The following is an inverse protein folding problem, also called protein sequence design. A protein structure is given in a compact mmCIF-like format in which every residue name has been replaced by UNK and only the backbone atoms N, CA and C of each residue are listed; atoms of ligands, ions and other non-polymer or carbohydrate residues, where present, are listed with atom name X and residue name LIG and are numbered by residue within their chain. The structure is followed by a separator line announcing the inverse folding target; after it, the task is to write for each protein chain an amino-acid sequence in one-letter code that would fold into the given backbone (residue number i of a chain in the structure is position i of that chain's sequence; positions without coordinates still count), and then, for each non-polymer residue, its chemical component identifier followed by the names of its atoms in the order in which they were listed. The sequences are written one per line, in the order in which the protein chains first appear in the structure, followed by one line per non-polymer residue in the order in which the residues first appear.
data_IF_170231988967
#
_entry.id   IF_170231988967
#
_cell.length_a   1.000
_cell.length_b   1.000
_cell.length_c   1.000
_cell.angle_alpha   90.00
_cell.angle_beta   90.00
_cell.angle_gamma   90.00
#
_symmetry.space_group_name_H-M   'P 1'
#
loop_
_entity.id
_entity.type
_entity.pdbx_description
1 polymer ?
#
# COMPACT_ATOMS: atom_id res chain seq x y z
N UNK A 1 -24.05 35.62 -44.02
CA UNK A 1 -23.07 34.34 -43.52
C UNK A 1 -23.32 34.63 -41.85
N UNK A 2 -23.71 35.44 -41.36
CA UNK A 2 -23.88 35.14 -40.07
C UNK A 2 -25.54 34.61 -39.24
N UNK A 3 -26.68 35.64 -40.52
CA UNK A 3 -28.04 35.06 -40.25
C UNK A 3 -28.65 33.11 -40.79
N UNK A 4 -27.75 32.46 -41.02
CA UNK A 4 -27.85 31.18 -41.47
C UNK A 4 -27.20 30.00 -40.78
N UNK A 5 -26.79 30.71 -39.88
CA UNK A 5 -26.44 30.16 -38.57
C UNK A 5 -27.39 29.86 -37.41
N UNK A 6 -27.52 31.29 -36.92
CA UNK A 6 -28.56 31.43 -36.09
C UNK A 6 -29.90 30.70 -36.50
N UNK A 7 -30.33 30.76 -37.94
CA UNK A 7 -31.34 30.25 -38.07
C UNK A 7 -31.30 28.56 -38.02
N UNK A 8 -30.46 28.26 -38.33
CA UNK A 8 -30.12 26.48 -37.75
C UNK A 8 -30.31 26.51 -36.24
N UNK A 9 -29.46 26.93 -35.91
CA UNK A 9 -29.44 26.70 -34.53
C UNK A 9 -31.27 26.90 -33.58
N UNK A 10 -31.85 28.08 -34.24
CA UNK A 10 -33.09 28.17 -33.67
C UNK A 10 -33.95 27.28 -34.33
N UNK A 11 -33.56 26.38 -35.35
CA UNK A 11 -34.72 24.73 -35.67
C UNK A 11 -34.23 23.73 -35.10
N UNK A 12 -33.07 23.46 -34.12
CA UNK A 12 -32.71 22.75 -33.29
C UNK A 12 -34.00 22.42 -32.42
N UNK A 13 -34.69 21.16 -32.62
CA UNK A 13 -35.75 21.11 -31.45
C UNK A 13 -35.14 21.24 -30.07
N UNK A 14 -35.95 21.72 -28.83
CA UNK A 14 -35.35 21.76 -27.35
C UNK A 14 -35.06 20.55 -27.10
N UNK A 15 -34.10 19.65 -26.72
CA UNK A 15 -34.05 18.56 -26.26
C UNK A 15 -34.79 18.09 -25.23
N UNK A 16 -35.99 16.91 -26.04
CA UNK A 16 -36.68 16.32 -24.62
C UNK A 16 -36.21 15.67 -23.65
N UNK A 17 -36.72 15.83 -22.09
CA UNK A 17 -35.71 15.08 -21.12
C UNK A 17 -35.92 13.78 -21.31
N UNK A 18 -35.34 12.69 -21.11
CA UNK A 18 -34.94 11.29 -21.13
C UNK A 18 -35.84 10.90 -19.83
N UNK A 19 -36.12 9.59 -20.12
CA UNK A 19 -36.60 8.96 -19.15
C UNK A 19 -35.26 7.84 -17.87
N UNK A 20 -35.73 8.06 -17.11
CA UNK A 20 -34.68 7.61 -16.03
C UNK A 20 -35.87 6.28 -15.32
N UNK A 21 -34.57 5.70 -14.24
CA UNK A 21 -35.05 4.80 -13.51
C UNK A 21 -35.70 5.31 -11.96
N UNK A 22 -36.67 4.81 -11.94
CA UNK A 22 -37.22 5.16 -11.01
C UNK A 22 -37.18 4.26 -9.78
N UNK A 23 -37.24 2.68 -10.27
CA UNK A 23 -36.94 1.55 -9.21
C UNK A 23 -36.57 0.45 -9.86
N UNK A 24 -36.18 -0.47 -9.16
CA UNK A 24 -35.98 -1.50 -9.58
C UNK A 24 -36.47 -2.88 -8.33
N UNK A 25 -36.45 -3.90 -8.59
CA UNK A 25 -36.94 -5.08 -8.17
C UNK A 25 -36.67 -6.96 -9.14
N UNK A 26 -35.80 -7.51 -8.40
CA UNK A 26 -36.38 -8.82 -8.86
C UNK A 26 -37.89 -9.55 -7.99
N UNK A 27 -38.19 -10.16 -9.03
CA UNK A 27 -39.45 -10.59 -9.21
C UNK A 27 -39.12 -11.88 -8.38
N UNK A 28 -40.39 -12.88 -8.28
CA UNK A 28 -40.70 -14.13 -7.75
C UNK A 28 -39.88 -14.80 -8.73
N UNK A 29 -40.23 -14.70 -10.46
CA UNK A 29 -39.45 -15.73 -11.29
C UNK A 29 -38.07 -15.45 -11.31
N UNK A 30 -37.33 -14.26 -10.93
CA UNK A 30 -35.72 -14.27 -10.96
C UNK A 30 -35.43 -13.02 -12.01
N UNK A 31 -36.40 -12.12 -12.34
CA UNK A 31 -36.58 -11.75 -13.54
C UNK A 31 -36.95 -10.03 -12.94
N UNK A 32 -35.64 -9.52 -13.61
CA UNK A 32 -35.43 -7.71 -12.75
C UNK A 32 -35.88 -7.09 -13.91
N UNK A 33 -36.90 -6.34 -12.77
CA UNK A 33 -38.37 -4.93 -13.41
C UNK A 33 -37.69 -4.15 -12.84
N UNK A 34 -37.53 -3.04 -13.86
CA UNK A 34 -37.18 -1.69 -13.92
C UNK A 34 -38.58 -1.04 -14.17
N UNK A 35 -38.73 -0.36 -13.06
CA UNK A 35 -39.67 0.93 -13.22
C UNK A 35 -39.38 2.15 -13.48
N UNK A 36 -39.51 2.52 -14.59
CA UNK A 36 -39.25 4.11 -14.82
C UNK A 36 -39.78 5.07 -14.23
N UNK A 37 -38.85 6.52 -14.77
CA UNK A 37 -39.59 7.83 -14.18
C UNK A 37 -41.19 8.43 -14.74
N UNK A 38 -41.53 7.45 -15.47
CA UNK A 38 -42.75 7.70 -16.35
C UNK A 38 -43.77 6.43 -15.70
N UNK A 39 -43.15 6.07 -14.92
CA UNK A 39 -43.91 4.70 -14.26
C UNK A 39 -44.24 3.07 -15.08
N UNK A 40 -43.84 3.76 -16.47
CA UNK A 40 -43.82 2.04 -17.24
C UNK A 40 -43.01 1.36 -16.77
N UNK A 41 -43.23 -0.20 -16.17
CA UNK A 41 -42.24 -1.20 -16.01
C UNK A 41 -41.52 -1.95 -17.54
N UNK A 42 -40.26 -2.27 -16.88
CA UNK A 42 -39.46 -3.01 -18.25
C UNK A 42 -38.95 -4.03 -17.99
N UNK A 43 -39.57 -5.89 -17.83
CA UNK A 43 -38.67 -6.93 -17.62
C UNK A 43 -37.70 -6.55 -18.07
N UNK A 44 -36.21 -7.01 -18.04
CA UNK A 44 -34.90 -7.13 -18.72
C UNK A 44 -34.52 -8.22 -18.70
N UNK A 45 -35.22 -9.47 -18.04
CA UNK A 45 -35.04 -10.86 -18.34
C UNK A 45 -34.47 -10.89 -16.76
N UNK A 46 -33.98 -12.41 -16.46
CA UNK A 46 -34.22 -13.04 -15.52
C UNK A 46 -32.24 -13.07 -14.85
N UNK A 47 -32.16 -12.86 -13.91
CA UNK A 47 -31.04 -12.91 -12.93
C UNK A 47 -30.14 -13.95 -12.82
N UNK A 48 -29.00 -14.43 -13.54
CA UNK A 48 -28.56 -15.59 -13.31
C UNK A 48 -26.84 -15.05 -12.71
N UNK A 49 -26.54 -13.91 -12.25
CA UNK A 49 -25.47 -13.88 -11.70
C UNK A 49 -25.13 -14.47 -10.28
N UNK A 50 -23.58 -15.56 -10.46
CA UNK A 50 -23.25 -16.23 -8.89
C UNK A 50 -22.77 -15.05 -8.05
N UNK A 51 -23.30 -15.78 -6.83
CA UNK A 51 -23.00 -14.43 -5.81
C UNK A 51 -20.92 -13.95 -5.69
N UNK A 52 -20.73 -12.94 -5.45
CA UNK A 52 -19.06 -13.09 -5.66
C UNK A 52 -18.82 -13.66 -4.38
N UNK A 53 -17.50 -13.81 -4.50
CA UNK A 53 -16.72 -14.25 -3.55
C UNK A 53 -16.83 -13.18 -2.13
N UNK A 54 -17.46 -13.82 -0.89
CA UNK A 54 -17.21 -13.15 0.51
C UNK A 54 -15.86 -12.05 0.67
N UNK A 55 -16.16 -11.40 0.90
CA UNK A 55 -14.56 -10.72 1.87
C UNK A 55 -13.59 -12.07 2.68
N UNK A 56 -12.17 -11.82 2.61
CA UNK A 56 -11.16 -12.38 3.68
C UNK A 56 -11.47 -11.78 5.08
N UNK A 57 -11.85 -12.87 5.78
CA UNK A 57 -11.73 -12.57 7.37
C UNK A 57 -10.14 -12.51 8.08
N UNK A 58 -10.36 -11.93 9.05
CA UNK A 58 -9.04 -12.07 10.08
C UNK A 58 -8.32 -13.68 10.19
N UNK A 59 -9.38 -14.29 10.57
CA UNK A 59 -8.68 -15.71 10.15
C UNK A 59 -7.73 -16.25 8.82
N UNK A 60 -8.68 -15.81 7.72
CA UNK A 60 -7.74 -15.71 6.74
C UNK A 60 -6.09 -15.13 6.91
N UNK A 61 -6.56 -14.33 7.36
CA UNK A 61 -5.10 -13.81 7.12
C UNK A 61 -3.89 -14.42 8.29
N UNK A 62 -2.70 -14.92 7.26
CA UNK A 62 -1.16 -14.40 8.32
C UNK A 62 -0.34 -13.57 8.56
N UNK A 63 0.17 -12.70 9.19
CA UNK A 63 1.37 -12.15 9.19
C UNK A 63 2.61 -12.72 10.09
N UNK A 64 3.85 -12.61 9.55
CA UNK A 64 5.06 -13.05 10.07
C UNK A 64 5.88 -11.62 9.73
N UNK A 65 6.80 -11.87 10.84
CA UNK A 65 8.01 -10.99 10.75
C UNK A 65 8.88 -12.41 10.30
N UNK A 66 9.69 -11.89 9.17
CA UNK A 66 10.97 -12.75 8.23
C UNK A 66 11.80 -12.47 9.41
N UNK A 67 12.77 -13.76 8.95
CA UNK A 67 13.99 -14.11 9.74
C UNK A 67 14.94 -12.49 9.49
N UNK A 68 15.20 -11.86 8.73
CA UNK A 68 15.49 -10.72 8.38
C UNK A 68 15.53 -9.53 9.36
N UNK A 69 14.33 -9.77 10.26
CA UNK A 69 14.03 -8.57 10.89
C UNK A 69 13.32 -7.11 10.59
N UNK A 70 13.24 -7.30 9.68
CA UNK A 70 12.38 -6.06 8.83
C UNK A 70 11.59 -6.30 7.42
N UNK A 71 11.33 -7.38 7.07
CA UNK A 71 10.12 -7.47 6.03
C UNK A 71 9.16 -8.97 6.74
N UNK A 72 7.87 -8.13 6.73
CA UNK A 72 6.79 -8.49 7.31
C UNK A 72 6.15 -9.57 5.93
N UNK A 73 5.68 -10.47 6.33
CA UNK A 73 5.03 -11.59 5.02
C UNK A 73 3.42 -11.42 5.34
N UNK A 74 2.93 -11.15 4.89
CA UNK A 74 1.56 -10.79 4.93
C UNK A 74 1.21 -12.20 4.04
N UNK A 75 0.23 -13.12 3.96
CA UNK A 75 -0.35 -14.22 3.62
C UNK A 75 -2.06 -13.79 3.68
N UNK A 76 -2.66 -14.34 2.54
CA UNK A 76 -3.90 -14.48 2.69
C UNK A 76 -4.84 -15.95 1.92
N UNK A 77 -5.29 -16.49 2.89
CA UNK A 77 -5.67 -17.63 2.15
C UNK A 77 -6.78 -17.70 2.22
N UNK A 78 -7.71 -18.25 0.44
CA UNK A 78 -9.10 -18.47 0.72
C UNK A 78 -9.52 -19.42 -0.01
N UNK A 79 -9.58 -20.54 0.50
CA UNK A 79 -10.08 -21.65 -0.09
C UNK A 79 -8.64 -22.95 -0.68
N UNK A 80 -8.61 -22.88 -1.90
CA UNK A 80 -7.47 -23.49 -2.46
C UNK A 80 -6.52 -22.22 -2.69
N UNK A 81 -6.43 -20.81 -2.93
CA UNK A 81 -5.85 -20.05 -3.12
C UNK A 81 -4.73 -19.35 -1.80
N UNK A 82 -3.30 -19.22 -1.90
CA UNK A 82 -2.80 -18.49 -1.24
C UNK A 82 -2.51 -17.52 -1.94
N UNK A 83 -2.61 -16.11 -1.35
CA UNK A 83 -1.56 -14.91 -2.01
C UNK A 83 -0.36 -14.26 -0.27
N UNK A 84 0.75 -14.62 -0.63
CA UNK A 84 1.82 -13.99 -0.13
C UNK A 84 2.48 -13.08 -0.90
N UNK A 85 2.58 -11.47 0.00
CA UNK A 85 3.52 -10.74 -0.28
C UNK A 85 4.12 -9.90 0.76
N UNK A 86 5.31 -10.10 0.41
CA UNK A 86 6.68 -9.44 1.40
C UNK A 86 6.72 -7.86 1.68
N UNK A 87 6.37 -7.26 2.43
CA UNK A 87 6.40 -5.70 2.55
C UNK A 87 8.16 -5.45 3.53
N UNK A 88 8.64 -4.94 3.04
CA UNK A 88 10.06 -4.55 3.60
C UNK A 88 9.57 -3.23 4.23
N UNK A 89 10.07 -3.18 5.76
CA UNK A 89 9.89 -1.88 6.58
C UNK A 89 11.50 -1.09 6.72
N UNK A 90 11.12 -0.11 6.17
CA UNK A 90 12.44 0.78 6.14
C UNK A 90 12.99 0.96 7.99
N UNK A 91 13.13 0.56 8.73
CA UNK A 91 13.88 0.54 10.28
C UNK A 91 15.49 0.37 10.27
N UNK A 92 15.96 0.80 11.82
CA UNK A 92 16.96 0.58 12.03
C UNK A 92 16.86 -0.13 13.03
N UNK A 93 17.61 -1.40 12.43
CA UNK A 93 18.09 -2.72 13.21
C UNK A 93 19.61 -2.42 13.92
N UNK A 94 18.75 -2.87 15.33
CA UNK A 94 21.03 -3.00 16.33
C UNK A 94 20.98 -4.30 15.84
N UNK A 95 22.47 -4.15 15.41
CA UNK A 95 22.98 -5.22 14.75
C UNK A 95 24.69 -5.43 16.14
N UNK A 96 24.55 -4.60 17.15
CA UNK A 96 25.76 -4.55 18.36
C UNK A 96 27.26 -3.95 17.62
N UNK A 97 28.20 -4.74 18.05
CA UNK A 97 29.36 -4.39 17.70
C UNK A 97 29.52 -4.79 16.11
N UNK A 98 30.39 -3.54 15.74
CA UNK A 98 30.97 -4.25 14.30
C UNK A 98 31.60 -5.57 13.88
N UNK A 99 31.51 -6.44 13.47
CA UNK A 99 32.53 -7.43 12.96
C UNK A 99 32.82 -7.51 11.62
N UNK A 100 34.35 -7.55 11.30
CA UNK A 100 35.11 -7.52 10.18
C UNK A 100 34.66 -8.90 9.21
N UNK A 101 33.94 -8.66 8.11
CA UNK A 101 33.85 -9.64 7.07
C UNK A 101 32.25 -10.09 7.27
N UNK A 102 31.43 -8.91 8.24
CA UNK A 102 30.17 -9.49 8.55
C UNK A 102 29.26 -8.27 7.30
N UNK A 103 28.88 -8.82 6.84
CA UNK A 103 27.82 -7.84 5.39
C UNK A 103 26.59 -7.76 6.27
N UNK A 104 26.22 -5.91 5.78
CA UNK A 104 25.59 -5.51 6.63
C UNK A 104 24.16 -4.32 5.66
N UNK A 105 22.96 -4.39 5.74
CA UNK A 105 22.12 -3.73 5.36
C UNK A 105 21.70 -2.36 5.42
N UNK A 106 20.94 -1.64 4.35
CA UNK A 106 20.52 -0.08 4.90
C UNK A 106 19.49 -0.63 5.75
N UNK A 107 20.21 0.32 7.16
CA UNK A 107 19.54 0.43 8.05
C UNK A 107 20.23 -0.08 9.39
N UNK A 108 20.59 -0.61 9.04
CA UNK A 108 21.77 -1.75 9.68
C UNK A 108 22.18 -0.65 11.19
N UNK A 109 22.07 -0.92 12.26
CA UNK A 109 22.93 -0.18 12.66
C UNK A 109 24.51 -1.10 13.64
N UNK A 110 24.96 -0.14 14.14
CA UNK A 110 26.95 -1.10 15.05
C UNK A 110 27.23 -0.07 15.94
N UNK A 111 27.64 -0.54 16.80
CA UNK A 111 28.42 0.30 17.67
C UNK A 111 29.94 0.04 16.94
N UNK A 112 30.88 0.74 16.92
CA UNK A 112 32.36 1.17 16.70
C UNK A 112 32.57 2.65 16.68
N UNK A 113 34.10 2.08 17.74
CA UNK A 113 34.89 3.37 18.31
C UNK A 113 34.25 4.12 18.90
N UNK A 114 33.37 3.21 20.17
CA UNK A 114 32.30 4.44 21.18
C UNK A 114 31.51 5.16 20.28
N UNK A 115 31.21 4.66 18.94
CA UNK A 115 30.13 5.44 18.33
C UNK A 115 29.11 4.67 17.43
N UNK A 116 28.02 4.80 17.39
CA UNK A 116 26.84 4.46 16.39
C UNK A 116 26.98 4.89 15.16
N UNK A 117 26.74 4.27 14.43
CA UNK A 117 26.65 3.96 13.07
C UNK A 117 25.57 3.74 12.62
N UNK A 118 24.87 3.83 11.21
CA UNK A 118 23.81 3.87 10.74
C UNK A 118 24.61 2.86 9.09
N UNK A 119 24.17 2.63 8.88
CA UNK A 119 24.41 1.62 7.33
C UNK A 119 23.46 2.25 6.67
N UNK A 120 23.92 3.30 4.88
CA UNK A 120 23.10 4.04 3.94
C UNK A 120 22.81 3.22 2.75
N UNK A 121 23.25 2.02 2.90
CA UNK A 121 23.48 0.57 1.72
C UNK A 121 23.96 -0.22 2.47
N UNK A 122 23.83 -1.33 1.63
CA UNK A 122 24.39 -2.50 1.95
C UNK A 122 26.05 -2.10 1.69
N UNK A 123 26.55 -2.78 3.21
CA UNK A 123 27.91 -2.63 3.07
C UNK A 123 28.44 -3.64 4.13
N UNK A 124 29.74 -3.78 3.69
CA UNK A 124 30.92 -4.95 4.59
C UNK A 124 32.05 -3.77 5.24
N UNK A 125 32.12 -2.66 4.98
CA UNK A 125 32.88 -1.92 4.93
C UNK A 125 33.25 -1.69 6.40
N UNK A 126 34.63 -1.22 7.09
CA UNK A 126 34.65 -0.61 8.02
C UNK A 126 33.68 0.27 8.22
N UNK A 127 33.32 0.73 10.07
CA UNK A 127 32.59 2.47 9.66
C UNK A 127 33.23 3.55 10.23
N UNK A 128 34.90 3.41 9.18
CA UNK A 128 35.59 4.99 9.45
C UNK A 128 36.25 5.16 7.61
N UNK A 129 36.29 6.69 8.22
CA UNK A 129 36.63 7.28 6.77
C UNK A 129 35.26 7.26 5.69
N UNK A 130 35.95 7.71 4.50
CA UNK A 130 35.10 8.06 3.56
C UNK A 130 34.12 7.10 2.67
N UNK A 131 33.15 7.15 2.12
CA UNK A 131 32.33 6.07 1.17
C UNK A 131 32.26 4.77 1.69
N UNK A 132 32.65 4.50 3.10
CA UNK A 132 32.20 3.25 3.32
C UNK A 132 30.85 2.88 3.26
N UNK A 133 29.94 3.92 3.36
CA UNK A 133 28.36 3.45 3.23
C UNK A 133 27.63 3.49 4.77
N UNK A 134 28.57 3.39 5.78
CA UNK A 134 28.19 3.84 7.10
C UNK A 134 28.31 5.57 7.41
N UNK A 135 27.09 5.88 7.68
CA UNK A 135 26.68 7.36 8.49
C UNK A 135 26.67 7.14 10.13
N UNK A 136 27.65 8.65 11.08
CA UNK A 136 28.02 8.28 11.68
C UNK A 136 26.66 8.89 12.66
N UNK A 137 26.08 7.85 13.07
CA UNK A 137 24.34 8.74 13.64
C UNK A 137 24.63 9.22 15.29
N UNK A 138 25.45 8.67 16.22
CA UNK A 138 25.90 9.06 17.37
C UNK A 138 27.69 8.99 17.78
N UNK A 139 27.89 10.19 17.78
CA UNK A 139 29.38 10.40 18.17
C UNK A 139 29.65 10.22 19.94
N UNK A 140 30.88 8.84 19.50
CA UNK A 140 31.74 8.91 21.31
C UNK A 140 31.62 10.56 21.65
N UNK A 141 31.47 10.11 23.16
CA UNK A 141 31.60 11.38 23.89
C UNK A 141 32.93 11.95 24.22
N UNK A 142 33.55 12.97 24.55
CA UNK A 142 34.95 13.22 25.23
C UNK A 142 34.96 12.72 26.03
N UNK A 143 36.11 12.29 26.32
CA UNK A 143 36.84 11.73 27.61
C UNK A 143 36.39 12.57 29.40
N UNK A 144 36.06 11.81 29.98
CA UNK A 144 35.90 13.25 31.31
C UNK A 144 37.52 13.63 31.12
N UNK A 145 37.18 15.20 32.46
CA UNK A 145 38.67 15.39 32.80
C UNK A 145 39.31 14.77 34.00
N UNK A 146 40.52 13.96 34.38
CA UNK A 146 41.13 13.78 35.59
C UNK A 146 41.16 15.04 36.44
N UNK A 147 40.21 14.34 37.88
CA UNK A 147 40.41 15.28 38.98
C UNK A 147 42.00 14.91 40.11
N UNK A 148 42.85 15.23 39.86
CA UNK A 148 44.03 15.04 40.74
C UNK A 148 43.97 15.86 42.04
N UNK A 149 43.18 14.92 42.95
CA UNK A 149 43.90 15.83 44.39
C UNK A 149 44.82 15.66 44.83
N UNK A 150 45.62 16.61 44.73
CA UNK A 150 46.91 16.85 45.05
C UNK A 150 46.47 16.64 47.04
#
# INVERSE_FOLDING_TARGET
MAKSVADAVAAIPPAKDGVGAAGAVIDRSGSLVLTLSDGKMIDLGRVDGKDGLDGTSPEDMAVELLPDGRTVRFVFAKGEKEYAFKVPFPVVLDRGVFKEGTAYEHGDAVTFGGSLWIAQRATGEKPEGNNTGWRLAVKKGRDGRDLNKE
#
